data_IF_565038944750
#
_entry.id   IF_565038944750
#
_cell.length_a   1.000
_cell.length_b   1.000
_cell.length_c   1.000
_cell.angle_alpha   90.00
_cell.angle_beta   90.00
_cell.angle_gamma   90.00
#
_symmetry.space_group_name_H-M   'P 1'
#
loop_
_entity.id
_entity.type
_entity.pdbx_description
1 polymer ?
#
# COMPACT_ATOMS: atom_id res chain seq x y z
N UNK A 1 41.55 59.91 -6.97
CA UNK A 1 41.47 59.25 -8.57
C UNK A 1 41.57 57.60 -8.28
N UNK A 2 40.16 57.28 -7.14
CA UNK A 2 39.81 55.92 -6.85
C UNK A 2 38.75 55.85 -7.17
N UNK A 3 38.15 56.13 -8.02
CA UNK A 3 36.57 55.90 -8.27
C UNK A 3 36.88 54.97 -9.85
N UNK A 4 37.64 55.02 -10.18
CA UNK A 4 37.59 54.10 -11.54
C UNK A 4 37.75 52.52 -11.51
N UNK A 5 38.66 51.92 -10.20
CA UNK A 5 38.15 50.86 -10.08
C UNK A 5 37.07 49.64 -9.45
N UNK A 6 36.14 50.52 -8.91
CA UNK A 6 34.48 49.96 -8.93
C UNK A 6 33.95 49.82 -9.90
N UNK A 7 33.90 50.25 -11.31
CA UNK A 7 33.48 50.35 -12.45
C UNK A 7 33.82 49.00 -13.31
N UNK A 8 35.19 48.26 -13.04
CA UNK A 8 35.64 47.68 -13.73
C UNK A 8 35.45 45.81 -13.20
N UNK A 9 35.37 46.21 -11.64
CA UNK A 9 34.83 44.61 -11.31
C UNK A 9 33.26 44.35 -11.73
N UNK A 10 32.40 45.30 -11.89
CA UNK A 10 30.97 45.31 -11.96
C UNK A 10 30.75 44.88 -13.50
N UNK A 11 31.62 45.11 -14.54
CA UNK A 11 31.33 44.28 -15.84
C UNK A 11 31.59 42.90 -15.50
N UNK A 12 32.91 42.54 -14.77
CA UNK A 12 33.50 41.58 -15.15
C UNK A 12 32.37 40.67 -14.09
N UNK A 13 31.56 40.69 -13.25
CA UNK A 13 30.07 40.23 -12.51
C UNK A 13 29.14 39.92 -13.02
N UNK A 14 29.04 40.75 -14.40
CA UNK A 14 27.75 41.18 -15.31
C UNK A 14 28.43 39.70 -16.85
N UNK A 15 29.25 40.00 -17.02
CA UNK A 15 29.75 38.57 -18.02
C UNK A 15 29.83 37.23 -17.70
N UNK A 16 29.95 37.27 -16.14
CA UNK A 16 29.94 36.09 -15.69
C UNK A 16 28.56 35.63 -15.26
N UNK A 17 27.78 36.23 -15.07
CA UNK A 17 26.05 36.10 -15.48
C UNK A 17 25.21 35.40 -16.39
N UNK A 18 25.96 35.94 -17.90
CA UNK A 18 25.56 35.87 -19.20
C UNK A 18 26.22 34.21 -19.45
N UNK A 19 25.55 33.12 -18.54
CA UNK A 19 25.50 31.65 -18.96
C UNK A 19 25.07 31.74 -20.70
N UNK A 20 26.50 31.17 -21.60
CA UNK A 20 26.60 30.56 -22.56
C UNK A 20 25.02 29.60 -22.62
N UNK A 21 23.81 30.09 -23.39
CA UNK A 21 22.96 29.08 -23.60
C UNK A 21 23.42 28.46 -24.40
N UNK A 22 24.11 27.08 -24.38
CA UNK A 22 24.13 26.14 -24.97
C UNK A 22 23.17 26.17 -26.38
N UNK A 23 23.42 26.25 -27.08
CA UNK A 23 22.61 26.06 -28.58
C UNK A 23 22.76 24.35 -29.07
N UNK A 24 21.48 24.18 -28.77
CA UNK A 24 21.41 22.48 -28.87
C UNK A 24 21.95 22.70 -30.57
N UNK A 25 22.76 22.42 -31.22
CA UNK A 25 23.20 21.91 -32.70
C UNK A 25 21.84 20.61 -32.61
N UNK A 26 21.13 21.02 -33.77
CA UNK A 26 19.89 20.65 -34.12
C UNK A 26 20.34 19.02 -34.88
N UNK A 27 21.38 18.36 -33.93
CA UNK A 27 21.65 17.01 -34.29
C UNK A 27 19.99 16.25 -34.53
N UNK A 28 20.02 15.69 -35.65
CA UNK A 28 18.90 15.32 -36.71
C UNK A 28 18.32 14.13 -35.36
N UNK A 29 17.57 14.87 -34.48
CA UNK A 29 16.78 14.16 -34.10
C UNK A 29 15.69 13.39 -34.28
N UNK A 30 15.44 12.46 -35.15
CA UNK A 30 14.90 11.68 -35.90
C UNK A 30 13.35 11.11 -35.50
N UNK A 31 13.65 10.70 -33.93
CA UNK A 31 12.80 9.89 -33.65
C UNK A 31 12.19 11.21 -32.57
N UNK A 32 10.88 11.06 -32.55
CA UNK A 32 10.25 11.91 -31.57
C UNK A 32 9.18 11.04 -30.97
N UNK A 33 8.86 11.49 -29.98
CA UNK A 33 7.81 10.52 -28.58
C UNK A 33 7.02 11.68 -28.49
N UNK A 34 5.33 10.87 -29.19
CA UNK A 34 3.84 11.13 -29.13
C UNK A 34 3.64 10.98 -27.75
N UNK A 35 3.36 11.37 -26.67
CA UNK A 35 2.76 10.78 -25.38
C UNK A 35 1.28 11.54 -25.13
N UNK A 36 0.89 12.69 -26.34
CA UNK A 36 -0.74 13.42 -25.68
C UNK A 36 -1.64 12.63 -26.07
N UNK A 37 -1.91 11.74 -26.07
CA UNK A 37 -2.71 10.90 -26.62
C UNK A 37 -3.78 10.47 -25.73
N UNK A 38 -5.15 10.89 -25.53
CA UNK A 38 -6.38 10.27 -24.73
C UNK A 38 -6.38 9.15 -24.08
N UNK A 39 -5.81 7.93 -24.76
CA UNK A 39 -5.58 6.61 -24.49
C UNK A 39 -4.49 6.28 -23.54
N UNK A 40 -3.43 7.45 -23.00
CA UNK A 40 -2.58 7.05 -22.47
C UNK A 40 -1.39 5.86 -22.73
N UNK A 41 -1.64 5.84 -24.10
CA UNK A 41 -0.77 4.95 -25.17
C UNK A 41 0.61 6.31 -25.96
N UNK A 42 1.70 5.86 -25.56
CA UNK A 42 3.08 6.28 -26.15
C UNK A 42 3.35 6.08 -27.45
N UNK A 43 3.37 6.88 -28.86
CA UNK A 43 3.97 6.47 -29.81
C UNK A 43 5.19 7.00 -30.25
N UNK A 44 6.21 6.31 -30.90
CA UNK A 44 7.37 6.83 -31.30
C UNK A 44 7.18 7.34 -32.46
N UNK A 45 7.86 8.27 -33.56
CA UNK A 45 7.63 8.68 -35.07
C UNK A 45 8.80 8.65 -35.35
N UNK A 46 9.49 8.48 -36.82
CA UNK A 46 10.55 8.25 -37.08
C UNK A 46 10.60 9.22 -38.11
N UNK A 47 11.07 10.21 -38.14
CA UNK A 47 11.30 11.19 -39.17
C UNK A 47 12.33 10.66 -40.75
N UNK A 48 12.79 9.81 -40.76
CA UNK A 48 12.88 9.26 -42.01
C UNK A 48 12.17 9.18 -42.79
N UNK A 49 12.43 9.40 -44.38
CA UNK A 49 11.71 9.13 -46.08
C UNK A 49 11.85 7.95 -46.32
N UNK A 50 12.42 7.06 -45.65
CA UNK A 50 12.56 5.34 -46.24
C UNK A 50 11.38 5.08 -45.73
N UNK A 51 10.75 4.00 -46.66
CA UNK A 51 9.60 3.26 -46.64
C UNK A 51 9.63 1.91 -46.13
N UNK A 52 10.59 1.59 -45.45
CA UNK A 52 10.75 0.42 -44.82
C UNK A 52 11.60 0.87 -43.29
N UNK A 53 11.27 0.82 -42.53
CA UNK A 53 11.84 1.28 -41.31
C UNK A 53 11.95 0.26 -39.98
N UNK A 54 13.25 -0.53 -38.98
CA UNK A 54 13.65 -0.98 -38.39
C UNK A 54 13.71 -0.29 -37.38
N UNK A 55 12.79 -0.95 -36.16
CA UNK A 55 13.02 -0.33 -34.88
C UNK A 55 13.99 -0.73 -33.87
N UNK A 56 14.94 -0.46 -33.13
CA UNK A 56 15.84 -0.80 -32.26
C UNK A 56 15.40 -0.90 -30.96
N UNK A 57 15.62 -1.59 -29.89
CA UNK A 57 15.42 -1.00 -29.32
C UNK A 57 17.02 -1.90 -28.09
N UNK A 58 17.54 -0.91 -27.23
CA UNK A 58 18.56 -1.41 -26.43
C UNK A 58 19.50 -2.06 -27.71
N UNK A 59 19.62 -2.00 -28.74
CA UNK A 59 20.42 -2.55 -29.79
C UNK A 59 19.71 -3.42 -30.37
N UNK A 60 18.48 -4.28 -29.84
CA UNK A 60 18.11 -5.02 -30.55
C UNK A 60 16.68 -4.76 -31.52
N UNK A 61 16.75 -5.93 -32.74
CA UNK A 61 15.68 -5.15 -33.54
C UNK A 61 14.25 -6.07 -33.02
N UNK A 62 13.14 -5.09 -32.49
CA UNK A 62 12.08 -5.30 -32.22
C UNK A 62 10.52 -5.05 -33.13
N UNK A 63 10.78 -4.29 -34.51
CA UNK A 63 9.83 -4.56 -35.45
C UNK A 63 10.14 -5.86 -36.26
N UNK A 64 8.75 -6.42 -36.78
CA UNK A 64 8.81 -7.12 -37.50
C UNK A 64 10.16 -6.79 -39.32
N UNK A 65 10.48 -7.59 -40.05
CA UNK A 65 11.20 -7.32 -41.28
C UNK A 65 10.59 -6.21 -41.85
N UNK A 66 9.24 -6.46 -42.11
CA UNK A 66 8.52 -5.34 -43.27
C UNK A 66 7.53 -4.19 -42.63
N UNK A 67 8.15 -3.62 -41.91
CA UNK A 67 6.98 -2.83 -40.92
C UNK A 67 7.06 -1.55 -41.74
N UNK A 68 6.10 -0.95 -42.41
CA UNK A 68 6.18 -0.03 -43.61
C UNK A 68 5.47 1.41 -42.49
N UNK A 69 5.25 1.13 -41.08
CA UNK A 69 4.75 2.42 -40.65
C UNK A 69 6.03 2.90 -39.65
N UNK A 70 5.88 4.43 -39.97
CA UNK A 70 7.34 5.03 -39.24
C UNK A 70 6.68 5.27 -37.91
N UNK A 71 5.95 4.68 -37.22
CA UNK A 71 5.29 4.63 -35.85
C UNK A 71 5.58 3.26 -35.16
N UNK A 72 5.96 3.77 -33.93
CA UNK A 72 6.10 2.44 -32.86
C UNK A 72 5.19 2.43 -31.61
N UNK A 73 4.58 1.56 -31.44
CA UNK A 73 3.64 1.77 -30.46
C UNK A 73 4.73 1.00 -28.73
N UNK A 74 4.71 2.19 -28.07
CA UNK A 74 5.38 1.07 -26.59
C UNK A 74 4.24 1.05 -25.49
N UNK A 75 3.01 1.01 -25.53
CA UNK A 75 1.55 0.91 -24.67
C UNK A 75 1.56 1.82 -24.43
N UNK A 76 0.62 1.47 -22.79
CA UNK A 76 0.44 2.50 -21.91
C UNK A 76 1.18 3.23 -21.30
N UNK A 77 1.57 4.17 -21.15
CA UNK A 77 2.25 5.63 -20.32
C UNK A 77 2.80 4.37 -18.69
N UNK A 78 1.24 4.07 -18.02
CA UNK A 78 1.45 3.61 -17.03
C UNK A 78 2.03 2.39 -16.67
N UNK A 79 2.52 1.68 -18.22
CA UNK A 79 3.31 0.58 -17.84
C UNK A 79 4.81 0.74 -17.59
N UNK A 80 5.11 2.24 -17.48
CA UNK A 80 6.77 2.87 -17.30
C UNK A 80 7.26 2.30 -18.80
N UNK A 81 7.10 2.69 -19.95
CA UNK A 81 7.60 2.04 -20.99
C UNK A 81 9.20 2.74 -21.03
N UNK A 82 10.46 2.05 -20.78
CA UNK A 82 11.91 2.10 -20.56
C UNK A 82 12.43 1.93 -21.58
N UNK A 83 13.76 2.43 -22.30
CA UNK A 83 14.87 2.04 -23.07
C UNK A 83 15.26 2.81 -23.72
N UNK A 84 16.24 2.98 -24.89
CA UNK A 84 17.01 3.56 -25.96
C UNK A 84 16.72 3.17 -27.18
N UNK A 85 15.50 3.93 -27.78
CA UNK A 85 15.35 3.22 -29.74
C UNK A 85 16.12 3.85 -30.35
N UNK A 86 15.78 3.64 -31.17
CA UNK A 86 16.50 3.90 -32.57
C UNK A 86 15.75 3.80 -33.89
N UNK A 87 15.20 4.08 -34.57
CA UNK A 87 15.02 3.77 -36.01
C UNK A 87 16.09 3.63 -37.08
N UNK A 88 16.17 2.91 -38.13
CA UNK A 88 16.90 2.63 -38.87
C UNK A 88 16.01 2.35 -40.51
N UNK A 89 17.14 3.44 -41.51
CA UNK A 89 16.23 3.20 -42.34
C UNK A 89 17.28 2.08 -43.46
N UNK A 90 16.72 2.32 -44.81
CA UNK A 90 17.85 1.31 -45.96
C UNK A 90 19.19 2.74 -45.76
N UNK A 91 19.76 3.54 -45.68
CA UNK A 91 20.74 4.32 -45.65
C UNK A 91 21.43 4.73 -44.29
N UNK A 92 20.43 5.52 -43.49
CA UNK A 92 20.35 6.13 -42.13
C UNK A 92 19.99 5.38 -41.12
N UNK A 93 20.83 5.39 -39.97
CA UNK A 93 20.23 5.35 -38.46
C UNK A 93 20.17 6.49 -38.16
N UNK A 94 18.95 6.88 -37.09
CA UNK A 94 18.69 7.69 -36.20
C UNK A 94 19.69 7.91 -35.20
N UNK A 95 19.83 8.82 -34.70
CA UNK A 95 20.56 9.01 -32.99
C UNK A 95 20.12 8.10 -32.02
N UNK A 96 20.04 7.61 -30.92
CA UNK A 96 19.62 6.60 -29.93
C UNK A 96 18.87 8.09 -28.72
N UNK A 97 17.35 7.76 -28.81
CA UNK A 97 16.28 8.00 -28.32
C UNK A 97 15.84 7.84 -26.49
N UNK A 98 17.08 8.01 -25.59
CA UNK A 98 16.24 7.15 -24.34
C UNK A 98 15.19 8.16 -23.74
N UNK A 99 14.19 6.94 -24.04
CA UNK A 99 12.79 7.21 -23.29
C UNK A 99 12.73 6.97 -21.67
N UNK A 100 12.34 7.20 -20.55
CA UNK A 100 12.33 7.22 -19.61
C UNK A 100 11.28 7.85 -18.93
N UNK A 101 10.07 7.09 -19.22
CA UNK A 101 8.65 7.37 -18.28
C UNK A 101 8.67 6.54 -16.86
N UNK A 102 8.15 7.44 -16.28
CA UNK A 102 8.21 7.24 -14.46
C UNK A 102 6.43 7.97 -14.18
N UNK A 103 5.38 7.04 -14.71
CA UNK A 103 4.18 7.27 -14.55
C UNK A 103 3.65 6.11 -12.92
N UNK A 104 3.41 6.66 -12.36
CA UNK A 104 2.67 6.25 -11.00
C UNK A 104 0.99 5.77 -10.84
N UNK A 105 0.67 4.89 -11.58
CA UNK A 105 -1.06 5.17 -11.68
C UNK A 105 -1.44 4.39 -10.34
N UNK A 106 -0.22 3.94 -9.56
CA UNK A 106 -0.98 3.41 -7.95
C UNK A 106 -0.43 4.19 -7.09
N UNK A 107 0.38 5.16 -7.20
CA UNK A 107 1.15 6.20 -6.02
C UNK A 107 0.16 6.89 -5.52
N UNK A 108 0.23 6.89 -4.25
CA UNK A 108 -0.91 7.82 -3.08
C UNK A 108 0.07 8.96 -2.87
N UNK A 109 -0.26 10.60 -2.88
CA UNK A 109 0.05 11.26 -2.67
C UNK A 109 -0.26 11.35 -0.78
N UNK A 110 0.81 11.57 -0.46
CA UNK A 110 1.16 11.19 1.13
C UNK A 110 1.12 12.82 1.35
N UNK A 111 0.30 13.23 1.56
CA UNK A 111 0.20 14.66 2.44
C UNK A 111 -0.38 14.64 3.85
N UNK A 112 -0.31 15.40 4.42
CA UNK A 112 -0.58 15.72 6.19
C UNK A 112 -1.98 15.12 5.86
N UNK A 113 -2.60 15.67 5.07
CA UNK A 113 -4.53 15.30 5.10
C UNK A 113 -4.51 14.27 5.12
N UNK A 114 -3.72 13.18 3.92
CA UNK A 114 -4.00 11.81 3.74
C UNK A 114 -3.62 11.02 5.03
N UNK A 115 -2.25 11.27 5.50
CA UNK A 115 -2.44 10.45 6.73
C UNK A 115 -2.90 10.98 8.13
N UNK A 116 -3.38 11.88 8.10
CA UNK A 116 -3.91 12.45 9.04
C UNK A 116 -5.41 11.56 8.95
N UNK A 117 -6.05 11.55 7.98
CA UNK A 117 -7.46 10.92 7.61
C UNK A 117 -6.75 9.15 7.74
N UNK A 118 -5.85 8.78 7.30
CA UNK A 118 -5.26 7.12 8.09
C UNK A 118 -5.43 6.88 9.25
N UNK A 119 -4.77 7.75 10.14
CA UNK A 119 -4.68 7.69 11.64
C UNK A 119 -6.16 8.20 12.66
N UNK A 120 -6.52 8.99 11.55
CA UNK A 120 -8.37 9.48 12.55
C UNK A 120 -9.28 7.89 12.65
N UNK A 121 -9.28 7.42 11.23
CA UNK A 121 -9.88 6.44 11.00
C UNK A 121 -9.45 5.04 11.41
N UNK A 122 -8.23 4.31 11.61
CA UNK A 122 -7.82 3.57 12.42
C UNK A 122 -8.17 3.78 13.92
N UNK A 123 -7.64 4.66 14.50
CA UNK A 123 -8.07 5.30 16.15
C UNK A 123 -9.80 4.93 16.28
N UNK A 124 -10.76 5.44 15.20
CA UNK A 124 -12.09 5.28 15.57
C UNK A 124 -12.44 4.17 15.03
N UNK A 125 -12.22 3.53 14.06
CA UNK A 125 -12.12 2.14 14.03
C UNK A 125 -11.18 1.43 15.11
N UNK A 126 -10.33 1.70 15.52
CA UNK A 126 -9.86 0.63 17.08
C UNK A 126 -11.08 0.79 18.55
N UNK A 127 -11.04 1.78 18.29
CA UNK A 127 -12.12 2.32 19.44
C UNK A 127 -13.58 1.91 19.23
N UNK A 128 -13.87 1.38 18.39
CA UNK A 128 -15.25 0.79 18.13
C UNK A 128 -15.39 -1.03 18.37
N UNK A 129 -14.23 -1.21 18.08
CA UNK A 129 -13.68 -2.75 17.75
C UNK A 129 -13.22 -2.84 19.66
N UNK A 130 -12.99 -1.85 20.50
CA UNK A 130 -12.90 -1.94 21.78
C UNK A 130 -13.93 -2.13 22.43
N UNK A 131 -14.81 -0.81 22.06
CA UNK A 131 -16.20 -0.82 22.75
C UNK A 131 -17.18 -1.77 22.52
N UNK A 132 -16.90 -2.50 21.06
CA UNK A 132 -17.63 -4.03 20.93
C UNK A 132 -17.22 -5.22 22.17
N UNK A 133 -16.00 -5.38 21.79
CA UNK A 133 -15.24 -6.26 22.84
C UNK A 133 -15.64 -6.16 23.89
N UNK A 134 -15.47 -4.53 24.77
CA UNK A 134 -16.24 -4.29 26.28
C UNK A 134 -17.40 -4.56 26.21
N UNK A 135 -18.54 -4.31 25.23
CA UNK A 135 -19.93 -5.06 25.50
C UNK A 135 -19.89 -6.31 25.66
N UNK A 136 -18.99 -7.26 24.39
CA UNK A 136 -19.55 -8.40 24.90
C UNK A 136 -19.09 -9.08 26.19
N UNK A 137 -17.54 -8.81 26.59
CA UNK A 137 -17.00 -9.28 27.90
C UNK A 137 -17.73 -8.60 29.22
N UNK A 138 -18.63 -7.86 28.96
CA UNK A 138 -19.57 -7.23 30.28
C UNK A 138 -20.52 -7.86 30.02
N UNK A 139 -21.09 -8.26 29.28
CA UNK A 139 -22.60 -9.08 29.41
C UNK A 139 -21.90 -10.42 29.78
N UNK A 140 -20.97 -11.10 29.79
CA UNK A 140 -20.31 -12.70 30.49
C UNK A 140 -20.42 -12.27 32.26
N UNK A 141 -19.99 -11.20 32.53
CA UNK A 141 -20.31 -10.82 33.63
C UNK A 141 -21.42 -10.49 34.45
N UNK A 142 -22.50 -9.66 34.22
CA UNK A 142 -23.85 -9.90 34.69
C UNK A 142 -25.10 -11.07 34.36
N UNK A 143 -24.40 -11.60 33.33
CA UNK A 143 -25.20 -12.63 33.25
C UNK A 143 -24.96 -14.32 33.01
N UNK A 144 -23.86 -14.29 33.27
CA UNK A 144 -23.41 -15.87 33.60
C UNK A 144 -24.33 -16.36 34.70
N UNK A 145 -24.75 -17.26 33.71
CA UNK A 145 -24.96 -18.72 33.60
C UNK A 145 -24.98 -19.41 34.80
N UNK A 146 -25.46 -18.82 35.92
CA UNK A 146 -26.35 -19.36 37.25
C UNK A 146 -27.66 -20.50 36.82
N UNK A 147 -27.99 -20.34 35.29
CA UNK A 147 -29.51 -20.89 35.07
C UNK A 147 -29.27 -22.66 34.89
N UNK A 148 -28.16 -22.93 34.85
CA UNK A 148 -28.18 -24.54 34.29
C UNK A 148 -27.23 -25.19 35.73
N UNK A 149 -26.32 -24.76 36.01
CA UNK A 149 -25.19 -25.27 37.22
C UNK A 149 -25.37 -25.26 38.55
N UNK A 150 -26.24 -24.40 38.75
CA UNK A 150 -27.48 -24.71 39.91
C UNK A 150 -28.82 -25.23 39.08
N UNK A 151 -28.76 -26.30 39.10
CA UNK A 151 -29.57 -27.59 38.82
C UNK A 151 -29.82 -27.87 40.61
N UNK A 152 -31.04 -27.61 41.28
CA UNK A 152 -31.15 -27.73 42.42
C UNK A 152 -31.37 -29.01 43.00
N UNK A 153 -30.23 -28.95 43.64
CA UNK A 153 -29.90 -29.44 44.88
C UNK A 153 -30.83 -28.85 45.83
N UNK A 154 -31.81 -29.18 46.06
CA UNK A 154 -32.56 -29.58 47.20
C UNK A 154 -32.73 -28.22 47.87
N UNK A 155 -33.41 -27.37 47.63
CA UNK A 155 -33.88 -26.40 48.84
C UNK A 155 -35.09 -26.91 49.74
N UNK A 156 -34.10 -28.21 50.22
CA UNK A 156 -34.96 -28.69 51.76
C UNK A 156 -33.41 -28.47 52.89
N UNK A 157 -33.37 -27.11 53.10
CA UNK A 157 -31.97 -26.88 54.25
C UNK A 157 -32.91 -26.96 55.75
N UNK A 158 -34.00 -27.99 55.21
CA UNK A 158 -34.81 -28.72 56.39
C UNK A 158 -34.22 -29.80 57.10
N UNK A 159 -33.37 -30.85 55.90
CA UNK A 159 -33.54 -31.74 56.24
C UNK A 159 -31.99 -32.54 56.85
N UNK A 160 -31.74 -31.89 56.94
CA UNK A 160 -30.24 -32.25 57.75
C UNK A 160 -30.29 -31.86 59.33
N UNK A 161 -30.80 -32.78 59.66
CA UNK A 161 -30.29 -31.96 61.39
C UNK A 161 -29.01 -32.15 61.78
N UNK A 162 -28.12 -31.36 62.45
CA UNK A 162 -27.21 -31.01 62.89
C UNK A 162 -26.86 -31.94 63.97
N UNK A 163 -25.56 -33.31 63.50
CA UNK A 163 -25.27 -33.91 64.33
C UNK A 163 -24.78 -33.16 65.67
N UNK A 164 -25.61 -33.35 66.70
CA UNK A 164 -25.97 -32.78 67.93
C UNK A 164 -24.58 -33.85 68.83
N UNK A 165 -23.96 -32.78 69.64
CA UNK A 165 -22.93 -33.72 70.57
C UNK A 165 -23.38 -34.47 71.50
N UNK A 166 -23.08 -35.65 71.57
CA UNK A 166 -23.52 -36.69 72.01
C UNK A 166 -24.15 -36.55 73.75
N UNK A 167 -25.67 -36.19 73.81
CA UNK A 167 -25.67 -35.95 75.19
C UNK A 167 -26.74 -37.32 75.51
N UNK A 168 -26.42 -37.69 76.58
CA UNK A 168 -26.86 -38.47 77.31
C UNK A 168 -28.60 -38.94 77.54
N UNK A 169 -29.53 -38.96 76.70
CA UNK A 169 -30.70 -39.19 76.60
C UNK A 169 -31.36 -40.57 77.15
N UNK A 170 -32.27 -40.67 77.68
CA UNK A 170 -32.58 -41.84 78.31
C UNK A 170 -33.31 -43.03 76.67
N UNK A 171 -33.17 -42.24 75.84
CA UNK A 171 -33.58 -43.54 74.59
C UNK A 171 -32.19 -43.73 73.87
N UNK A 172 -30.93 -43.18 74.58
CA UNK A 172 -29.37 -43.85 74.17
C UNK A 172 -29.06 -45.38 74.64
N UNK A 173 -29.54 -45.85 75.31
CA UNK A 173 -29.46 -46.67 76.51
C UNK A 173 -30.37 -48.10 75.56
N UNK A 174 -31.68 -48.00 74.52
CA UNK A 174 -32.06 -48.68 74.22
C UNK A 174 -31.52 -49.97 73.93
N UNK A 175 -30.69 -50.40 74.57
CA UNK A 175 -30.02 -52.37 74.43
C UNK A 175 -30.89 -52.89 73.36
N UNK A 176 -30.41 -53.76 72.58
CA UNK A 176 -30.90 -54.46 71.21
C UNK A 176 -31.77 -55.33 71.46
N UNK A 177 -33.24 -55.24 71.43
CA UNK A 177 -34.20 -56.28 71.57
C UNK A 177 -33.62 -57.15 70.58
N UNK A 178 -33.62 -58.51 71.24
CA UNK A 178 -33.75 -59.87 71.37
C UNK A 178 -34.21 -60.72 70.27
N UNK A 179 -33.33 -61.66 70.29
CA UNK A 179 -33.11 -63.02 69.72
C UNK A 179 -33.07 -63.72 70.29
N UNK A 180 -34.82 -64.45 70.76
CA UNK A 180 -34.41 -65.70 71.65
C UNK A 180 -35.98 -66.77 70.59
N UNK A 181 -35.27 -67.71 69.97
CA UNK A 181 -35.68 -68.91 69.57
C UNK A 181 -35.07 -70.01 69.74
N UNK A 182 -35.93 -71.05 70.91
CA UNK A 182 -35.25 -72.58 70.67
C UNK A 182 -34.18 -72.83 71.14
#
# INVERSE_FOLDING_TARGET
MEQRKGLAGLFLVISLLQGTVAQTNKAKNLVQVDGSRGDGSVLLTCGLTDKTIKWLKDGSIISPLNATKNTWNLGNNAKDPRGTYQCQGAKETSNPLQVYYRMCENCIELNIGTISGFIFAEVISIFFLALGVYLIAGQDGVRQSRASDKQTLLQNEQLYQPLKDREYDQYSHLQGNQLRKK
#
